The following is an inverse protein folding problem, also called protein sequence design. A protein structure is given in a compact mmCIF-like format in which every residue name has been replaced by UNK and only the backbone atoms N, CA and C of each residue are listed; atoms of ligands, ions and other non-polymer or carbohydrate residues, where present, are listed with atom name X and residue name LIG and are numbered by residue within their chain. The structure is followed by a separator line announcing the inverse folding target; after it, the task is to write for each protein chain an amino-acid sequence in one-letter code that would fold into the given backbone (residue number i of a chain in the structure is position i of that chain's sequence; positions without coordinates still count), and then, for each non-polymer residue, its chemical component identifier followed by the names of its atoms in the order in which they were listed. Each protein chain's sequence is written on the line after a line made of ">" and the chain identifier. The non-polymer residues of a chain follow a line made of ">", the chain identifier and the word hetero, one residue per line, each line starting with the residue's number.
data_IF_405420942204
#
_entry.id   IF_405420942204
#
_cell.length_a   1.000
_cell.length_b   1.000
_cell.length_c   1.000
_cell.angle_alpha   90.00
_cell.angle_beta   90.00
_cell.angle_gamma   90.00
#
_symmetry.space_group_name_H-M   'P 1'
#
loop_
_entity.id
_entity.type
_entity.pdbx_description
1 polymer ?
#
# COMPACT_ATOMS: atom_id res chain seq x y z
N UNK A 1 10.60 5.56 -5.51
CA UNK A 1 9.54 5.50 -4.96
C UNK A 1 8.78 6.51 -5.49
N UNK A 2 7.00 6.07 -6.28
CA UNK A 2 6.97 6.99 -7.04
C UNK A 2 5.40 7.19 -6.27
N UNK A 3 5.02 8.23 -6.49
CA UNK A 3 3.22 8.52 -5.89
C UNK A 3 2.31 9.36 -6.94
N UNK A 4 1.54 8.90 -7.67
CA UNK A 4 0.49 9.43 -8.62
C UNK A 4 -1.11 9.75 -7.56
N UNK A 5 -1.63 10.83 -8.48
CA UNK A 5 -2.78 10.97 -8.63
C UNK A 5 -3.66 10.37 -9.43
N UNK A 6 -4.73 8.89 -8.66
CA UNK A 6 -5.45 8.41 -9.53
C UNK A 6 -6.54 9.64 -10.25
N UNK A 7 -7.12 8.97 -11.42
CA UNK A 7 -8.24 9.22 -12.38
C UNK A 7 -9.59 9.86 -10.91
N UNK A 8 -9.70 9.06 -10.24
CA UNK A 8 -10.74 9.04 -8.98
C UNK A 8 -10.45 10.31 -7.73
N UNK A 9 -9.60 11.10 -8.48
CA UNK A 9 -8.97 11.80 -6.88
C UNK A 9 -8.26 11.13 -5.90
N UNK A 10 -7.86 9.57 -6.12
CA UNK A 10 -7.38 8.20 -5.00
C UNK A 10 -5.65 9.00 -5.18
N UNK A 11 -4.94 8.25 -4.66
CA UNK A 11 -3.37 7.72 -4.71
C UNK A 11 -3.19 6.53 -5.19
N UNK A 12 -2.07 6.68 -6.11
CA UNK A 12 -1.33 5.24 -6.17
C UNK A 12 0.03 5.46 -5.56
N UNK A 13 0.91 4.36 -4.70
CA UNK A 13 1.95 4.63 -4.08
C UNK A 13 2.80 3.45 -4.40
N UNK A 14 3.94 3.60 -5.31
CA UNK A 14 4.77 2.33 -5.82
C UNK A 14 6.47 2.65 -5.21
N UNK A 15 6.71 1.31 -4.31
CA UNK A 15 8.18 1.46 -3.78
C UNK A 15 8.28 -0.33 -3.92
N UNK A 16 9.20 -0.25 -4.57
CA UNK A 16 10.29 -1.22 -5.08
C UNK A 16 11.44 -1.48 -4.05
N UNK A 17 11.38 -2.08 -2.91
CA UNK A 17 12.26 -2.65 -2.51
C UNK A 17 13.81 -2.74 -2.46
N UNK A 18 14.00 -3.24 -3.60
CA UNK A 18 15.03 -3.63 -4.17
C UNK A 18 16.18 -2.21 -4.73
N UNK A 19 15.59 -0.97 -4.58
CA UNK A 19 16.04 0.46 -3.90
C UNK A 19 16.29 0.75 -2.78
N UNK A 20 15.90 0.03 -2.26
CA UNK A 20 16.50 -0.12 -0.21
C UNK A 20 16.98 -0.86 0.21
N UNK A 21 17.25 -2.11 -0.49
CA UNK A 21 18.51 -2.93 0.26
C UNK A 21 17.51 -4.21 0.85
N UNK A 22 15.98 -4.48 1.04
CA UNK A 22 15.28 -5.01 2.08
C UNK A 22 14.62 -5.68 0.99
N UNK A 23 14.24 -7.50 1.51
CA UNK A 23 13.45 -8.13 0.73
C UNK A 23 12.60 -8.70 1.53
N UNK A 24 11.32 -8.21 0.46
CA UNK A 24 10.27 -9.03 1.50
C UNK A 24 9.70 -10.81 1.02
N UNK A 25 9.58 -11.01 2.29
CA UNK A 25 9.67 -12.58 1.68
C UNK A 25 8.74 -13.17 1.09
N UNK A 26 7.41 -12.70 0.99
CA UNK A 26 6.25 -13.15 0.30
C UNK A 26 5.71 -12.16 -0.64
N UNK A 27 4.92 -12.88 -1.47
CA UNK A 27 3.76 -11.87 -2.59
C UNK A 27 2.67 -11.77 -1.70
N UNK A 28 1.77 -10.62 -1.86
CA UNK A 28 0.58 -10.21 -1.39
C UNK A 28 -0.22 -10.84 -2.98
N UNK A 29 -1.31 -11.07 -3.77
CA UNK A 29 -2.10 -10.71 -4.47
C UNK A 29 -2.99 -9.38 -3.79
N UNK A 30 -3.78 -8.55 -5.04
CA UNK A 30 -3.90 -7.81 -4.83
C UNK A 30 -5.41 -7.53 -3.46
N UNK A 31 -5.32 -6.84 -2.97
CA UNK A 31 -6.69 -6.86 -1.96
C UNK A 31 -6.99 -5.25 -1.91
N UNK A 32 -8.59 -5.42 -1.81
CA UNK A 32 -9.23 -4.07 -1.87
C UNK A 32 -10.32 -3.84 -0.58
N UNK A 33 -10.30 -3.33 0.33
CA UNK A 33 -10.70 -2.99 1.38
C UNK A 33 -11.95 -1.88 1.17
N UNK A 34 -13.29 -1.87 1.45
CA UNK A 34 -14.10 -0.74 0.46
C UNK A 34 -15.28 -0.95 1.40
N UNK A 35 -15.35 0.31 2.06
CA UNK A 35 -16.40 1.06 2.72
C UNK A 35 -17.48 0.81 2.01
N UNK A 36 -17.70 2.82 1.37
CA UNK A 36 -18.10 3.66 0.55
C UNK A 36 -17.17 3.97 -1.01
N UNK A 37 -17.49 5.29 -2.18
CA UNK A 37 -16.88 5.26 -2.75
C UNK A 37 -15.90 6.24 -2.15
N UNK A 38 -15.76 6.98 -0.97
CA UNK A 38 -14.83 8.04 -0.66
C UNK A 38 -13.57 7.52 0.53
N UNK A 39 -14.15 5.99 0.21
CA UNK A 39 -13.66 5.21 1.68
C UNK A 39 -13.60 3.50 1.02
N UNK A 40 -11.48 3.87 1.08
CA UNK A 40 -11.70 2.42 0.35
C UNK A 40 -9.89 2.40 0.08
N UNK A 41 -9.09 1.26 0.30
CA UNK A 41 -7.87 1.51 0.21
C UNK A 41 -7.35 -0.20 -0.37
N UNK A 42 -6.45 -0.13 -1.55
CA UNK A 42 -5.88 -1.76 -2.29
C UNK A 42 -4.62 -1.57 -1.61
N UNK A 43 -4.33 -3.01 -1.70
CA UNK A 43 -2.40 -2.99 -1.90
C UNK A 43 -2.07 -4.52 -2.38
N UNK A 44 -1.12 -4.74 -3.23
CA UNK A 44 -0.32 -5.99 -3.13
C UNK A 44 1.02 -5.99 -3.39
N UNK A 45 1.57 -6.74 -3.06
CA UNK A 45 3.04 -7.05 -2.86
C UNK A 45 3.34 -8.31 -3.87
N UNK A 46 4.09 -7.73 -5.05
CA UNK A 46 5.15 -8.60 -5.92
C UNK A 46 6.10 -8.30 -6.86
N UNK A 47 6.59 -9.03 -6.42
CA UNK A 47 8.51 -9.33 -6.99
C UNK A 47 9.27 -7.81 -6.28
N UNK A 48 8.79 -8.02 -5.28
CA UNK A 48 9.55 -6.95 -3.68
C UNK A 48 8.93 -5.98 -4.33
N UNK A 49 8.21 -5.50 -4.45
CA UNK A 49 7.83 -4.50 -4.84
C UNK A 49 6.27 -4.12 -4.02
N UNK A 50 6.28 -2.87 -3.11
CA UNK A 50 4.74 -2.73 -2.74
C UNK A 50 4.11 -1.20 -3.54
N UNK A 51 2.57 -1.67 -3.83
CA UNK A 51 1.56 -1.00 -4.45
C UNK A 51 0.96 -0.90 -3.98
N UNK A 52 0.54 0.56 -3.49
CA UNK A 52 -0.89 0.53 -2.61
C UNK A 52 -1.64 2.04 -3.30
N UNK A 53 -3.03 1.60 -2.87
CA UNK A 53 -3.64 2.43 -3.43
C UNK A 53 -4.82 2.95 -2.75
N UNK A 54 -5.58 4.21 -2.74
CA UNK A 54 -6.69 4.68 -1.54
C UNK A 54 -7.26 5.93 -2.16
N UNK A 55 -8.43 6.18 -1.50
CA UNK A 55 -9.42 7.37 -1.46
C UNK A 55 -8.24 8.61 -0.93
N UNK A 56 -8.08 9.77 -1.26
CA UNK A 56 -7.38 11.05 -1.07
C UNK A 56 -6.94 11.77 0.17
N UNK A 57 -7.99 10.64 0.90
CA UNK A 57 -7.26 10.51 2.40
C UNK A 57 -6.30 9.16 3.27
N UNK A 58 -6.12 8.02 2.27
CA UNK A 58 -5.36 7.10 2.83
C UNK A 58 -4.28 6.93 2.37
N UNK A 59 -3.39 8.02 1.76
CA UNK A 59 -2.02 8.23 1.73
C UNK A 59 -1.23 7.83 2.71
N UNK A 60 -1.49 8.86 3.99
CA UNK A 60 -1.08 8.13 5.13
C UNK A 60 -0.98 7.10 5.36
N UNK A 61 -1.90 6.18 5.44
CA UNK A 61 -2.34 5.02 5.86
C UNK A 61 -1.53 3.92 4.86
N UNK A 62 -1.53 3.84 3.71
CA UNK A 62 -0.77 3.32 3.10
C UNK A 62 0.61 3.17 2.76
N UNK A 63 1.28 4.85 3.19
CA UNK A 63 2.32 4.75 3.93
C UNK A 63 2.77 3.91 5.21
N UNK A 64 1.70 3.55 6.19
CA UNK A 64 2.00 2.71 7.23
C UNK A 64 1.96 1.30 7.44
N UNK A 65 1.20 0.85 5.85
CA UNK A 65 1.30 -0.49 5.60
C UNK A 65 2.45 -0.49 5.28
N UNK A 66 3.21 0.06 3.81
CA UNK A 66 4.96 0.26 3.80
C UNK A 66 5.67 0.16 5.12
N UNK A 67 5.66 0.82 5.65
CA UNK A 67 6.48 1.14 6.62
C UNK A 67 6.43 -0.13 7.51
N UNK A 68 5.06 -1.15 8.24
CA UNK A 68 5.10 -1.98 8.52
C UNK A 68 5.77 -3.31 8.12
N UNK A 69 5.56 -3.52 6.70
CA UNK A 69 6.03 -4.10 5.64
C UNK A 69 7.87 -4.38 5.86
N UNK A 70 8.11 -3.31 5.53
CA UNK A 70 9.90 -2.81 5.61
C UNK A 70 10.19 -3.21 7.07
N UNK A 71 10.00 -2.60 8.18
CA UNK A 71 10.17 -3.10 9.62
C UNK A 71 9.99 -4.12 9.78
N UNK A 72 9.02 -5.04 9.84
CA UNK A 72 8.34 -6.38 10.65
C UNK A 72 8.28 -7.19 9.83
N UNK A 73 8.70 -7.46 7.82
CA UNK A 73 8.22 -8.16 7.37
C UNK A 73 6.80 -8.76 7.26
N UNK A 74 5.31 -7.68 7.85
CA UNK A 74 4.57 -8.23 7.93
C UNK A 74 3.66 -6.68 7.68
N UNK A 75 2.16 -7.31 6.95
CA UNK A 75 1.48 -5.93 6.99
C UNK A 75 0.77 -6.47 8.17
N UNK A 76 0.48 -4.87 8.69
CA UNK A 76 -0.23 -4.74 10.05
C UNK A 76 -1.12 -3.97 9.78
N UNK A 77 -2.71 -5.18 9.08
CA UNK A 77 -4.31 -4.90 8.88
C UNK A 77 -5.10 -4.18 9.71
N UNK A 78 -4.65 -4.02 11.17
CA UNK A 78 -5.27 -3.13 11.82
C UNK A 78 -5.08 -1.68 11.83
N UNK A 79 -4.17 -1.35 11.01
CA UNK A 79 -4.00 -0.41 10.36
C UNK A 79 -5.15 0.11 9.61
N UNK A 80 -5.75 -0.96 8.59
CA UNK A 80 -6.75 -0.28 7.83
C UNK A 80 -7.93 -0.15 8.67
N UNK A 81 -8.19 1.34 8.47
CA UNK A 81 -9.60 1.89 8.85
C UNK A 81 -10.21 2.82 7.48
N UNK A 82 -11.07 1.87 7.66
CA UNK A 82 -12.56 2.28 7.08
C UNK A 82 -13.61 3.47 7.63
#
# INVERSE_FOLDING_TARGET
>A
MKIESLDNSGWSIEIDFNNISIHVRYDVPYKLFEREENNWIGYEITDNIFYGIGDPSKLHMTLELFKSLATHNKIDKKKIVL
#
